data_IF_591016113995
#
_entry.id   IF_591016113995
#
_cell.length_a   1.000
_cell.length_b   1.000
_cell.length_c   1.000
_cell.angle_alpha   90.00
_cell.angle_beta   90.00
_cell.angle_gamma   90.00
#
_symmetry.space_group_name_H-M   'P 1'
#
loop_
_entity.id
_entity.type
_entity.pdbx_description
1 polymer ?
#
# COMPACT_ATOMS: atom_id res chain seq x y z
N UNK A 1 10.15 -13.27 20.66
CA UNK A 1 10.40 -15.29 19.83
C UNK A 1 8.85 -15.25 19.57
N UNK A 2 8.79 -15.91 18.30
CA UNK A 2 7.41 -16.42 17.55
C UNK A 2 7.26 -17.91 17.95
N UNK A 3 6.45 -17.63 18.85
CA UNK A 3 6.20 -19.64 18.86
C UNK A 3 5.07 -20.13 18.46
N UNK A 4 4.42 -19.51 18.01
CA UNK A 4 2.88 -19.88 16.87
C UNK A 4 3.78 -20.99 15.73
N UNK A 5 3.02 -21.99 15.62
CA UNK A 5 3.43 -22.70 14.33
C UNK A 5 3.25 -21.69 12.95
N UNK A 6 4.07 -21.72 11.79
CA UNK A 6 3.79 -20.67 10.86
C UNK A 6 2.71 -21.07 10.05
N UNK A 7 1.76 -20.44 10.19
CA UNK A 7 0.53 -20.33 9.61
C UNK A 7 0.85 -19.85 8.39
N UNK A 8 -0.47 -19.97 7.23
CA UNK A 8 -0.29 -19.95 5.85
C UNK A 8 -0.82 -17.99 6.22
N UNK A 9 -0.40 -17.43 5.44
CA UNK A 9 -0.75 -16.04 5.39
C UNK A 9 -1.72 -15.44 4.23
N UNK A 10 -2.06 -16.94 3.41
CA UNK A 10 -3.23 -16.59 2.29
C UNK A 10 -4.59 -17.08 3.34
N UNK A 11 -5.38 -15.70 3.18
CA UNK A 11 -6.84 -16.23 3.82
C UNK A 11 -7.63 -17.00 3.79
N UNK A 12 -8.20 -17.54 4.55
CA UNK A 12 -9.08 -18.43 4.36
C UNK A 12 -10.01 -17.86 3.13
N UNK A 13 -10.73 -19.06 2.86
CA UNK A 13 -11.62 -19.07 1.61
C UNK A 13 -12.72 -17.99 1.47
N UNK A 14 -13.33 -18.39 2.40
CA UNK A 14 -14.03 -17.57 3.35
C UNK A 14 -14.23 -15.78 3.50
N UNK A 15 -12.78 -15.43 3.35
CA UNK A 15 -12.25 -14.05 4.24
C UNK A 15 -12.94 -13.10 3.16
N UNK A 16 -13.70 -12.28 3.32
CA UNK A 16 -14.05 -11.05 2.49
C UNK A 16 -13.10 -10.05 2.10
N UNK A 17 -12.12 -10.36 2.56
CA UNK A 17 -10.91 -9.52 1.96
C UNK A 17 -10.44 -10.69 0.54
N UNK A 18 -10.36 -11.99 0.83
CA UNK A 18 -9.94 -12.42 -0.68
C UNK A 18 -10.33 -12.48 -1.70
N UNK A 19 -9.84 -11.87 -2.44
CA UNK A 19 -10.27 -11.70 -3.65
C UNK A 19 -9.62 -12.74 -4.78
N UNK A 20 -10.73 -14.05 -5.67
CA UNK A 20 -10.15 -14.77 -6.26
C UNK A 20 -10.64 -14.04 -8.01
N UNK A 21 -9.93 -14.33 -8.92
CA UNK A 21 -10.32 -14.19 -9.76
C UNK A 21 -11.03 -14.96 -10.78
N UNK A 22 -12.39 -14.58 -11.09
CA UNK A 22 -13.70 -15.06 -11.79
C UNK A 22 -12.89 -16.16 -12.97
N UNK A 23 -13.25 -17.63 -12.46
CA UNK A 23 -12.73 -18.00 -14.23
C UNK A 23 -13.99 -18.42 -14.95
N UNK A 24 -13.93 -17.52 -16.10
CA UNK A 24 -15.18 -17.59 -17.12
C UNK A 24 -14.95 -18.44 -18.34
N UNK A 25 -15.88 -19.59 -18.20
CA UNK A 25 -15.80 -20.43 -19.42
C UNK A 25 -16.35 -20.31 -21.02
N UNK A 26 -16.26 -21.34 -21.71
CA UNK A 26 -17.11 -20.97 -22.93
C UNK A 26 -16.78 -19.69 -23.52
N UNK A 27 -18.31 -19.23 -24.80
CA UNK A 27 -18.11 -18.41 -25.02
C UNK A 27 -17.97 -16.57 -24.28
N UNK A 28 -18.09 -16.47 -23.42
CA UNK A 28 -17.59 -15.43 -22.34
C UNK A 28 -16.43 -15.40 -22.32
N UNK A 29 -15.45 -16.63 -22.09
CA UNK A 29 -13.81 -16.69 -21.95
C UNK A 29 -13.36 -15.85 -23.42
N UNK A 30 -13.81 -16.34 -24.42
CA UNK A 30 -13.47 -16.04 -25.65
C UNK A 30 -13.93 -14.69 -26.31
N UNK A 31 -15.23 -14.08 -25.68
CA UNK A 31 -15.36 -12.35 -25.83
C UNK A 31 -14.65 -11.65 -24.82
N UNK A 32 -14.15 -12.58 -23.80
CA UNK A 32 -13.31 -11.32 -22.38
C UNK A 32 -11.77 -11.08 -22.97
N UNK A 33 -11.48 -12.28 -23.68
CA UNK A 33 -9.90 -12.27 -24.54
C UNK A 33 -9.69 -11.46 -25.34
N UNK A 34 -11.18 -11.07 -26.14
CA UNK A 34 -11.18 -10.44 -27.89
C UNK A 34 -11.56 -9.20 -27.18
N UNK A 35 -11.53 -8.31 -25.69
CA UNK A 35 -11.77 -7.45 -24.80
C UNK A 35 -10.55 -6.86 -24.21
N UNK A 36 -9.09 -7.73 -24.53
CA UNK A 36 -8.40 -7.76 -23.71
C UNK A 36 -8.07 -7.84 -22.14
N UNK A 37 -9.44 -8.44 -21.90
CA UNK A 37 -9.61 -8.98 -19.98
C UNK A 37 -8.64 -9.37 -19.64
N UNK A 38 -7.81 -10.47 -20.54
CA UNK A 38 -6.75 -10.89 -19.94
C UNK A 38 -5.33 -10.91 -20.28
N UNK A 39 -5.63 -9.85 -20.97
CA UNK A 39 -3.62 -9.19 -21.47
C UNK A 39 -3.18 -8.61 -19.82
N UNK A 40 -1.77 -9.02 -19.95
CA UNK A 40 -0.87 -8.30 -19.13
C UNK A 40 -1.18 -7.17 -18.27
N UNK A 41 -1.56 -5.92 -18.38
CA UNK A 41 -1.54 -4.75 -18.15
C UNK A 41 -3.11 -5.03 -17.06
N UNK A 42 -3.89 -5.44 -18.08
CA UNK A 42 -5.55 -5.90 -17.37
C UNK A 42 -5.34 -6.58 -15.84
N UNK A 43 -4.32 -7.81 -15.96
CA UNK A 43 -4.59 -8.88 -14.72
C UNK A 43 -3.47 -7.79 -13.69
N UNK A 44 -2.61 -6.99 -14.33
CA UNK A 44 -1.86 -6.46 -13.13
C UNK A 44 -2.33 -5.17 -12.95
N UNK A 45 -3.17 -4.01 -13.44
CA UNK A 45 -4.52 -3.29 -12.31
C UNK A 45 -4.98 -3.79 -11.43
N UNK A 46 -6.11 -5.04 -11.88
CA UNK A 46 -6.58 -6.21 -11.40
C UNK A 46 -5.63 -6.79 -9.78
N UNK A 47 -4.48 -6.84 -9.81
CA UNK A 47 -3.29 -7.29 -9.03
C UNK A 47 -3.27 -6.45 -7.71
N UNK A 48 -2.95 -5.21 -8.43
CA UNK A 48 -2.39 -3.93 -8.09
C UNK A 48 -3.74 -3.06 -6.96
N UNK A 49 -4.90 -3.54 -7.66
CA UNK A 49 -6.27 -3.16 -6.74
C UNK A 49 -6.60 -3.96 -5.72
N UNK A 50 -6.06 -5.72 -5.55
CA UNK A 50 -6.16 -6.33 -4.52
C UNK A 50 -5.31 -5.61 -3.58
N UNK A 51 -4.05 -6.01 -3.36
CA UNK A 51 -2.92 -5.37 -3.01
C UNK A 51 -3.08 -4.16 -1.93
N UNK A 52 -3.37 -3.27 -2.98
CA UNK A 52 -3.90 -1.69 -2.41
C UNK A 52 -5.37 -1.82 -1.61
N UNK A 53 -6.18 -2.47 -1.68
CA UNK A 53 -7.27 -2.85 -0.95
C UNK A 53 -7.20 -3.63 0.00
N UNK A 54 -6.00 -4.04 0.68
CA UNK A 54 -5.56 -4.62 1.50
C UNK A 54 -4.38 -3.59 2.54
N UNK A 55 -3.65 -2.31 1.93
CA UNK A 55 -3.17 -1.63 2.23
C UNK A 55 -4.13 -0.98 2.95
N UNK A 56 -5.34 -0.44 2.45
CA UNK A 56 -6.74 0.72 3.22
C UNK A 56 -6.98 -0.30 4.36
N UNK A 57 -7.60 -1.71 3.76
CA UNK A 57 -8.08 -2.79 4.89
C UNK A 57 -7.35 -2.84 6.32
N UNK A 58 -6.00 -2.44 6.17
CA UNK A 58 -4.89 -2.40 7.39
C UNK A 58 -5.09 -1.22 7.97
N UNK A 59 -4.58 0.21 7.33
CA UNK A 59 -4.61 1.66 7.51
C UNK A 59 -6.07 1.53 8.46
N UNK A 60 -6.93 1.48 7.51
CA UNK A 60 -8.55 1.93 8.24
C UNK A 60 -9.04 1.26 9.74
N UNK A 61 -8.28 -0.11 10.15
CA UNK A 61 -8.62 -0.58 11.24
C UNK A 61 -8.28 0.41 12.73
N UNK A 62 -9.24 0.59 13.62
CA UNK A 62 -9.16 1.19 14.79
C UNK A 62 -8.16 0.48 15.56
N UNK A 63 -7.30 -0.67 15.72
CA UNK A 63 -6.65 -1.20 16.62
C UNK A 63 -5.82 -0.62 16.62
N UNK A 64 -4.98 -0.40 15.40
CA UNK A 64 -3.17 0.52 15.13
C UNK A 64 -3.54 1.78 15.51
N UNK A 65 -4.53 2.47 15.35
CA UNK A 65 -4.36 3.99 16.00
C UNK A 65 -5.01 3.84 17.57
N UNK A 66 -5.51 2.71 18.10
CA UNK A 66 -5.49 2.67 19.42
C UNK A 66 -4.12 2.36 19.95
N UNK A 67 -4.13 1.49 20.09
CA UNK A 67 -2.46 0.48 20.32
C UNK A 67 -0.87 1.69 20.45
N UNK A 68 -1.23 2.85 19.58
CA UNK A 68 -0.20 3.65 19.45
C UNK A 68 -1.21 5.25 20.06
N UNK A 69 -1.87 4.93 20.56
CA UNK A 69 -3.29 6.38 20.72
C UNK A 69 -2.67 7.57 20.26
N UNK A 70 -3.33 6.78 18.68
CA UNK A 70 -2.88 8.33 17.43
C UNK A 70 -4.58 8.82 17.33
N UNK A 71 -4.54 9.77 16.83
CA UNK A 71 -6.54 10.60 16.77
C UNK A 71 -6.29 10.16 14.98
N UNK A 72 -6.71 9.92 14.78
CA UNK A 72 -7.43 9.32 13.43
C UNK A 72 -7.83 10.68 12.33
N UNK A 73 -6.11 11.29 12.06
CA UNK A 73 -6.64 12.21 11.09
C UNK A 73 -6.55 12.03 9.93
N UNK A 74 -6.33 13.21 8.90
CA UNK A 74 -5.38 12.73 7.63
C UNK A 74 -3.98 12.60 7.75
N UNK A 75 -3.35 13.00 8.70
CA UNK A 75 -1.77 12.93 8.66
C UNK A 75 -1.74 11.78 9.07
N UNK A 76 -1.99 11.10 10.19
CA UNK A 76 -1.71 9.70 10.91
C UNK A 76 -2.48 8.94 9.91
N UNK A 77 -3.68 9.23 8.86
CA UNK A 77 -3.89 7.92 8.02
C UNK A 77 -2.57 8.33 7.00
N UNK A 78 -2.24 9.16 6.33
CA UNK A 78 -1.41 9.36 5.67
C UNK A 78 0.14 8.70 5.82
N UNK A 79 0.33 8.74 6.96
CA UNK A 79 1.86 8.53 7.74
C UNK A 79 1.69 6.79 7.43
N UNK A 80 0.42 6.21 7.47
CA UNK A 80 0.38 4.69 7.84
C UNK A 80 0.36 4.70 6.59
N UNK A 81 -0.53 5.16 5.55
CA UNK A 81 -0.31 4.44 4.25
C UNK A 81 1.00 4.96 3.63
N UNK A 82 1.66 5.49 3.59
CA UNK A 82 3.48 5.87 3.40
C UNK A 82 3.67 4.37 4.28
N UNK A 83 3.48 3.80 4.91
CA UNK A 83 4.68 3.16 5.69
C UNK A 83 4.28 1.49 5.24
N UNK A 84 2.84 1.16 4.68
CA UNK A 84 2.14 0.06 4.38
C UNK A 84 2.44 -0.16 3.02
N UNK A 85 2.57 0.95 2.06
CA UNK A 85 2.99 1.34 0.92
C UNK A 85 4.81 1.06 0.41
N UNK A 86 5.58 1.28 1.66
CA UNK A 86 6.59 1.10 1.37
C UNK A 86 6.92 -0.28 1.76
N UNK A 87 6.33 -0.97 2.78
CA UNK A 87 6.75 -2.66 2.64
C UNK A 87 6.35 -3.20 1.55
N UNK A 88 5.26 -2.95 1.38
CA UNK A 88 4.14 -3.38 -0.16
C UNK A 88 5.49 -3.59 -1.48
N UNK A 89 6.05 -2.32 -1.94
CA UNK A 89 6.78 -2.09 -3.18
C UNK A 89 8.09 -2.34 -2.68
N UNK A 90 8.84 -2.19 -1.28
CA UNK A 90 10.02 -3.29 -1.23
C UNK A 90 10.05 -4.40 -1.07
N UNK A 91 8.88 -4.93 -0.93
CA UNK A 91 8.63 -6.50 -1.06
C UNK A 91 8.53 -7.00 -2.71
N UNK A 92 7.54 -6.06 -3.11
CA UNK A 92 7.32 -6.24 -4.78
C UNK A 92 8.73 -6.15 -5.49
N UNK A 93 9.61 -5.28 -4.95
CA UNK A 93 10.90 -5.06 -5.66
C UNK A 93 11.62 -6.11 -5.73
N UNK A 94 11.56 -6.93 -4.74
CA UNK A 94 12.19 -7.95 -4.51
C UNK A 94 11.64 -9.59 -5.98
N UNK A 95 10.49 -9.46 -6.24
CA UNK A 95 10.66 -10.26 -7.41
C UNK A 95 10.83 -10.14 -9.00
N UNK A 96 11.98 -8.86 -8.65
CA UNK A 96 12.40 -8.48 -10.04
C UNK A 96 11.41 -7.66 -10.97
N UNK A 97 11.98 -7.72 -12.16
CA UNK A 97 11.40 -6.74 -13.21
C UNK A 97 9.60 -6.72 -13.10
N UNK A 98 8.67 -7.87 -12.64
CA UNK A 98 7.27 -8.00 -13.17
C UNK A 98 7.20 -7.19 -11.96
N UNK A 99 7.68 -7.59 -10.69
CA UNK A 99 6.96 -7.25 -9.12
C UNK A 99 7.40 -5.58 -9.50
N UNK A 100 8.71 -5.09 -10.10
CA UNK A 100 8.03 -3.47 -10.28
C UNK A 100 8.03 -2.80 -11.01
N UNK A 101 7.34 -3.88 -12.06
CA UNK A 101 6.04 -3.10 -13.00
C UNK A 101 4.69 -3.04 -12.46
N UNK A 102 4.37 -4.46 -11.43
CA UNK A 102 3.39 -4.62 -10.32
C UNK A 102 3.40 -3.04 -9.31
N UNK A 103 4.45 -3.04 -8.97
CA UNK A 103 4.67 -2.31 -7.83
C UNK A 103 3.90 -0.63 -8.25
N UNK A 104 4.31 0.13 -9.71
CA UNK A 104 4.03 1.20 -10.47
C UNK A 104 2.50 1.23 -10.57
N UNK A 105 1.77 -0.16 -11.01
CA UNK A 105 0.11 0.03 -10.74
C UNK A 105 -0.28 0.24 -9.26
N UNK A 106 0.63 -0.33 -8.09
CA UNK A 106 0.06 -0.08 -6.75
C UNK A 106 -0.08 1.35 -6.24
N UNK A 107 1.84 1.79 -6.96
CA UNK A 107 1.61 3.29 -6.48
C UNK A 107 0.77 4.43 -7.27
N UNK A 108 0.27 3.76 -8.18
CA UNK A 108 -0.67 4.78 -9.11
C UNK A 108 -1.92 4.69 -8.89
N UNK A 109 -2.68 3.28 -8.36
CA UNK A 109 -3.68 3.36 -7.76
C UNK A 109 -3.93 3.85 -6.26
N UNK A 110 -2.82 4.15 -5.51
CA UNK A 110 -2.25 4.88 -4.55
C UNK A 110 -2.14 6.23 -4.82
N UNK A 111 -1.66 6.79 -5.44
CA UNK A 111 -1.95 8.24 -5.75
C UNK A 111 -3.09 8.45 -6.43
N UNK A 112 -4.09 7.95 -6.40
CA UNK A 112 -5.44 8.42 -6.84
C UNK A 112 -6.24 8.20 -5.66
N UNK A 113 -6.03 7.65 -5.11
CA UNK A 113 -6.76 7.34 -3.50
C UNK A 113 -6.27 8.87 -2.37
N UNK A 114 -5.03 8.94 -2.81
CA UNK A 114 -4.62 9.77 -1.87
C UNK A 114 -4.99 11.24 -2.38
N UNK A 115 -5.29 11.42 -3.70
CA UNK A 115 -5.59 12.93 -4.20
C UNK A 115 -7.42 12.63 -4.08
N UNK A 116 -7.76 11.39 -3.85
CA UNK A 116 -9.78 11.56 -3.19
C UNK A 116 -9.35 11.99 -1.87
N UNK A 117 -8.79 11.69 -1.11
CA UNK A 117 -8.39 11.63 0.38
C UNK A 117 -8.39 13.32 0.17
N UNK A 118 -7.20 13.69 -0.35
CA UNK A 118 -6.93 15.81 -0.16
C UNK A 118 -8.41 16.05 -0.53
N UNK A 119 -8.81 16.05 -1.79
CA UNK A 119 -9.90 16.52 -2.00
C UNK A 119 -11.17 16.50 -0.73
N UNK A 120 -11.11 15.03 -0.12
CA UNK A 120 -12.45 14.75 0.70
C UNK A 120 -12.11 16.10 1.86
N UNK A 121 -10.76 16.02 2.33
CA UNK A 121 -10.07 16.83 3.63
C UNK A 121 -10.56 18.43 3.24
N UNK A 122 -11.19 18.75 2.12
CA UNK A 122 -10.96 20.23 2.03
C UNK A 122 -10.44 20.86 1.30
N UNK A 123 -8.96 20.32 0.57
CA UNK A 123 -8.56 20.70 -0.27
C UNK A 123 -8.69 20.48 -1.78
N UNK A 124 -9.44 21.47 -2.14
CA UNK A 124 -9.80 21.84 -4.02
C UNK A 124 -9.48 22.57 -4.29
N UNK A 125 -8.26 23.78 -3.95
CA UNK A 125 -7.31 24.49 -4.56
C UNK A 125 -6.20 24.30 -4.65
N UNK A 126 -5.11 24.20 -5.37
CA UNK A 126 -3.73 24.29 -5.44
C UNK A 126 -3.94 22.63 -5.50
N UNK A 127 -4.72 21.56 -5.47
CA UNK A 127 -4.54 20.04 -5.57
C UNK A 127 -3.05 19.62 -5.93
N UNK A 128 -2.72 20.04 -7.27
CA UNK A 128 -1.59 20.09 -7.52
C UNK A 128 -0.21 20.33 -6.69
N UNK A 129 -0.06 21.19 -6.46
CA UNK A 129 1.16 21.42 -5.19
C UNK A 129 0.68 20.51 -3.77
N UNK A 130 -0.72 20.12 -3.34
CA UNK A 130 -0.30 19.74 -2.04
C UNK A 130 0.24 18.13 -2.64
N UNK A 131 0.11 17.57 -3.79
CA UNK A 131 0.22 16.40 -3.93
C UNK A 131 1.72 16.06 -4.37
N UNK A 132 2.23 17.29 -4.89
CA UNK A 132 3.84 17.45 -4.92
C UNK A 132 4.65 17.22 -3.61
N UNK A 133 3.58 18.03 -2.84
CA UNK A 133 4.83 17.92 -1.67
C UNK A 133 3.90 16.51 -0.34
N UNK A 134 3.03 16.36 -0.78
CA UNK A 134 3.08 14.73 -0.24
C UNK A 134 3.77 13.62 -0.85
N UNK A 135 4.22 13.99 -2.55
CA UNK A 135 5.32 12.65 -3.10
C UNK A 135 6.11 13.30 -2.53
N UNK A 136 6.66 14.38 -2.07
CA UNK A 136 7.69 14.23 -1.74
C UNK A 136 8.11 13.77 -0.33
N UNK A 137 7.29 13.88 0.57
CA UNK A 137 7.40 13.44 1.90
C UNK A 137 7.20 11.98 1.80
N UNK A 138 6.64 11.19 1.11
CA UNK A 138 6.72 9.38 0.49
C UNK A 138 7.92 9.02 0.00
N UNK A 139 8.47 10.01 -0.75
CA UNK A 139 10.27 9.39 -0.97
C UNK A 139 10.74 10.04 -0.20
N UNK A 140 10.67 11.37 0.56
CA UNK A 140 12.01 11.62 1.55
C UNK A 140 11.39 10.21 2.81
N UNK A 141 9.96 9.40 2.82
CA UNK A 141 10.27 8.61 3.87
C UNK A 141 11.02 7.00 3.36
N UNK A 142 10.35 6.91 2.29
CA UNK A 142 11.24 5.38 1.66
C UNK A 142 12.69 5.63 1.60
N UNK A 143 13.05 6.63 1.55
CA UNK A 143 14.90 6.69 1.44
C UNK A 143 15.30 6.52 2.85
N UNK A 144 14.26 7.35 4.25
CA UNK A 144 15.07 7.31 5.44
C UNK A 144 14.63 5.88 6.21
N UNK A 145 13.33 5.12 5.85
CA UNK A 145 13.18 3.91 5.95
C UNK A 145 14.31 2.42 5.54
N UNK A 146 14.33 2.72 4.12
CA UNK A 146 15.16 2.19 3.45
C UNK A 146 17.01 2.22 4.19
N UNK A 147 17.27 3.21 4.83
CA UNK A 147 18.77 3.18 5.29
C UNK A 147 18.49 3.10 6.21
N UNK A 148 17.41 2.67 7.10
CA UNK A 148 17.25 2.01 8.65
C UNK A 148 17.55 0.51 7.79
N UNK A 149 17.13 0.30 7.30
CA UNK A 149 16.81 -1.27 7.20
C UNK A 149 18.37 -1.83 6.58
N UNK A 150 19.59 -0.78 6.80
CA UNK A 150 20.45 -1.58 5.66
C UNK A 150 21.26 -2.32 6.69
N UNK A 151 22.31 -3.50 7.15
CA UNK A 151 22.93 -4.10 8.23
C UNK A 151 23.88 -3.31 9.06
N UNK A 152 24.06 -2.33 8.41
CA UNK A 152 25.22 -1.09 9.13
C UNK A 152 24.21 -0.36 10.16
N UNK A 153 23.08 -0.24 10.51
CA UNK A 153 21.99 0.52 10.71
C UNK A 153 21.99 -0.16 12.39
N UNK A 154 21.25 0.98 13.15
CA UNK A 154 21.49 0.52 14.57
C UNK A 154 19.63 -0.72 14.67
N UNK A 155 20.08 -1.33 15.21
CA UNK A 155 18.96 -2.27 15.65
C UNK A 155 17.65 -1.93 15.70
N UNK A 156 17.50 -0.13 16.47
CA UNK A 156 16.24 0.36 16.56
C UNK A 156 16.04 1.43 16.15
N UNK A 157 17.26 1.17 14.78
CA UNK A 157 17.15 2.96 13.62
C UNK A 157 15.29 2.95 13.17
N UNK A 158 15.25 1.56 12.43
CA UNK A 158 13.72 1.55 11.86
C UNK A 158 12.41 1.94 13.20
N UNK A 159 12.67 1.69 13.92
CA UNK A 159 11.77 2.00 15.29
C UNK A 159 11.77 3.69 15.04
N UNK A 160 13.32 4.22 15.32
CA UNK A 160 13.35 5.39 15.90
C UNK A 160 12.92 6.44 14.25
N UNK A 161 12.88 6.02 13.34
CA UNK A 161 12.77 6.76 11.98
C UNK A 161 10.94 6.65 11.88
N UNK A 162 10.46 5.59 12.15
CA UNK A 162 9.09 5.67 12.24
C UNK A 162 8.15 6.52 13.64
N UNK A 163 9.23 6.52 14.39
CA UNK A 163 8.25 7.13 15.55
C UNK A 163 8.69 8.77 15.43
N UNK A 164 10.14 9.18 14.65
CA UNK A 164 9.84 10.05 14.30
C UNK A 164 8.89 11.00 13.18
N UNK A 165 8.77 10.33 12.06
CA UNK A 165 8.37 10.66 11.02
C UNK A 165 6.99 10.38 11.19
N UNK A 166 6.09 9.74 12.10
CA UNK A 166 4.80 9.47 12.52
C UNK A 166 4.09 10.12 13.78
N UNK A 167 4.94 10.58 14.79
CA UNK A 167 4.64 10.77 16.02
C UNK A 167 5.58 12.48 16.65
N UNK A 168 6.26 12.83 15.85
CA UNK A 168 6.96 14.22 16.41
C UNK A 168 6.46 15.24 15.43
N UNK A 169 5.20 15.11 14.88
CA UNK A 169 4.79 15.79 14.32
C UNK A 169 3.16 15.96 14.68
N UNK A 170 2.69 15.59 16.10
CA UNK A 170 1.86 16.12 16.67
C UNK A 170 1.56 17.56 17.37
#
# INVERSE_FOLDING_TARGET
MFWSKPCSLALAPDSPLRIEEPKFEGFKRIMLKLLLFYSKQSKSIRGANVIYRRVISQVDKPAIYNVFSLEKTFKTTFSLLVLHMWLCLRRLKEEGKEGVELGQYVYEIYNHDLELRVSKAGVNLLLTRWMKDLEKIFYGNIVAYDAAMLPEAKQDELVNVIWRTQLESV
#
